data_IF_214272071106
#
_entry.id   IF_214272071106
#
_cell.length_a   1.000
_cell.length_b   1.000
_cell.length_c   1.000
_cell.angle_alpha   90.00
_cell.angle_beta   90.00
_cell.angle_gamma   90.00
#
_symmetry.space_group_name_H-M   'P 1'
#
loop_
_entity.id
_entity.type
_entity.pdbx_description
1 polymer ?
#
# COMPACT_ATOMS: atom_id res chain seq x y z
N UNK A 1 -37.70 -15.49 4.99
CA UNK A 1 -39.50 -15.01 5.28
C UNK A 1 -40.25 -14.49 4.51
N UNK A 2 -41.27 -15.22 4.34
CA UNK A 2 -42.32 -14.57 3.25
C UNK A 2 -43.53 -14.17 4.16
N UNK A 3 -43.10 -12.75 3.62
CA UNK A 3 -44.07 -11.80 4.78
C UNK A 3 -45.61 -11.99 4.36
N UNK A 4 -45.57 -11.97 3.13
CA UNK A 4 -46.84 -12.12 2.62
C UNK A 4 -47.67 -13.57 3.24
N UNK A 5 -47.19 -14.63 3.55
CA UNK A 5 -47.40 -15.95 4.53
C UNK A 5 -47.87 -15.17 5.87
N UNK A 6 -47.36 -14.70 6.72
CA UNK A 6 -47.11 -13.64 7.88
C UNK A 6 -48.51 -13.15 8.07
N UNK A 7 -48.49 -11.98 6.93
CA UNK A 7 -49.35 -10.91 6.69
C UNK A 7 -50.76 -12.03 6.83
N UNK A 8 -51.11 -13.16 6.05
CA UNK A 8 -52.39 -13.95 6.06
C UNK A 8 -52.47 -14.47 7.42
N UNK A 9 -51.50 -15.15 8.31
CA UNK A 9 -51.46 -15.78 8.96
C UNK A 9 -52.04 -14.34 10.30
N UNK A 10 -51.50 -13.18 10.78
CA UNK A 10 -51.84 -12.00 11.43
C UNK A 10 -53.25 -11.54 11.20
N UNK A 11 -53.80 -11.67 10.10
CA UNK A 11 -55.13 -11.20 9.34
C UNK A 11 -56.29 -12.30 9.80
N UNK A 12 -56.14 -13.07 9.68
CA UNK A 12 -56.92 -14.84 10.12
C UNK A 12 -57.23 -14.56 11.38
N UNK A 13 -55.90 -14.32 12.09
CA UNK A 13 -55.54 -14.44 14.12
C UNK A 13 -56.21 -13.39 14.47
N UNK A 14 -56.43 -12.37 14.28
CA UNK A 14 -56.68 -10.90 14.78
C UNK A 14 -57.53 -10.17 13.99
N UNK A 15 -58.35 -10.53 12.98
CA UNK A 15 -59.28 -9.68 12.41
C UNK A 15 -60.66 -11.08 12.79
N UNK A 16 -60.49 -11.71 13.28
CA UNK A 16 -61.74 -12.67 13.91
C UNK A 16 -62.20 -11.93 15.37
N UNK A 17 -62.95 -10.97 15.23
CA UNK A 17 -63.07 -10.50 17.21
C UNK A 17 -63.63 -12.02 17.78
N UNK A 18 -63.12 -12.46 18.21
CA UNK A 18 -63.12 -13.06 19.71
C UNK A 18 -63.43 -12.32 21.46
N UNK A 19 -64.94 -12.79 21.31
CA UNK A 19 -65.15 -11.64 22.21
C UNK A 19 -65.60 -12.50 23.52
N UNK A 20 -64.82 -12.50 24.78
CA UNK A 20 -64.78 -13.45 25.88
C UNK A 20 -65.89 -13.41 26.54
N UNK A 21 -67.21 -12.69 25.71
CA UNK A 21 -68.39 -12.96 26.63
C UNK A 21 -69.50 -13.70 25.60
N UNK A 22 -68.43 -14.37 25.11
CA UNK A 22 -69.91 -14.99 23.57
C UNK A 22 -69.59 -16.63 24.19
N UNK A 23 -70.42 -17.44 24.14
CA UNK A 23 -69.83 -18.60 24.03
C UNK A 23 -69.83 -19.46 22.57
N UNK A 24 -69.45 -20.40 22.25
CA UNK A 24 -69.17 -21.43 21.51
C UNK A 24 -70.29 -21.08 20.20
N UNK A 25 -71.19 -21.17 20.86
CA UNK A 25 -72.69 -21.61 19.21
C UNK A 25 -72.91 -19.98 18.70
N UNK A 26 -72.83 -19.10 19.44
CA UNK A 26 -72.77 -17.48 19.43
C UNK A 26 -71.61 -17.22 18.85
N UNK A 27 -70.79 -17.41 19.31
CA UNK A 27 -69.45 -17.02 18.07
C UNK A 27 -69.67 -18.18 16.79
N UNK A 28 -70.04 -19.08 16.72
CA UNK A 28 -70.29 -19.68 15.54
C UNK A 28 -71.62 -19.26 14.61
N UNK A 29 -72.61 -18.09 15.04
CA UNK A 29 -73.52 -17.15 14.41
C UNK A 29 -72.51 -16.21 14.47
N UNK A 30 -72.25 -15.69 14.81
CA UNK A 30 -71.36 -14.39 14.56
C UNK A 30 -70.59 -14.46 12.85
N UNK A 31 -69.49 -15.69 13.33
CA UNK A 31 -68.91 -15.70 12.44
C UNK A 31 -69.32 -16.16 10.88
N UNK A 32 -70.77 -16.78 11.16
CA UNK A 32 -71.75 -16.77 9.99
C UNK A 32 -71.97 -16.21 9.73
N UNK A 33 -72.37 -14.94 10.19
CA UNK A 33 -72.82 -13.52 9.93
C UNK A 33 -72.05 -12.54 8.94
N UNK A 34 -70.93 -12.82 9.80
CA UNK A 34 -69.48 -12.01 9.37
C UNK A 34 -68.72 -12.50 7.98
N UNK A 35 -69.33 -13.82 7.46
CA UNK A 35 -68.72 -14.25 5.85
C UNK A 35 -68.97 -13.53 5.30
N UNK A 36 -70.08 -12.55 4.95
CA UNK A 36 -70.85 -11.74 3.58
C UNK A 36 -69.95 -10.41 3.25
N UNK A 37 -68.60 -9.65 4.16
CA UNK A 37 -68.79 -8.49 3.92
C UNK A 37 -67.01 -8.38 4.57
N UNK A 38 -66.15 -9.02 4.52
CA UNK A 38 -64.82 -8.82 4.77
C UNK A 38 -64.06 -9.29 3.27
N UNK A 39 -63.86 -8.32 2.59
CA UNK A 39 -63.35 -8.43 1.81
C UNK A 39 -61.66 -9.04 2.15
N UNK A 40 -61.04 -9.53 2.37
CA UNK A 40 -59.52 -10.10 2.88
C UNK A 40 -58.74 -9.88 1.76
N UNK A 41 -59.17 -9.73 0.61
CA UNK A 41 -58.18 -9.74 -0.28
C UNK A 41 -57.86 -8.72 -0.80
N UNK A 42 -58.63 -7.46 -0.61
CA UNK A 42 -58.87 -6.24 -0.71
C UNK A 42 -57.69 -5.51 0.71
N UNK A 43 -58.32 -6.16 2.03
CA UNK A 43 -57.10 -5.82 3.18
C UNK A 43 -55.89 -6.24 2.76
N UNK A 44 -55.68 -7.01 2.53
CA UNK A 44 -54.30 -7.95 1.80
C UNK A 44 -53.85 -7.30 1.01
N UNK A 45 -54.26 -6.50 -0.15
CA UNK A 45 -53.61 -5.86 -0.87
C UNK A 45 -52.89 -4.13 -0.44
N UNK A 46 -53.38 -3.87 0.38
CA UNK A 46 -53.91 -2.45 0.94
C UNK A 46 -52.57 -2.76 1.89
N UNK A 47 -52.82 -3.69 2.84
CA UNK A 47 -51.90 -3.99 3.81
C UNK A 47 -50.05 -4.09 2.87
N UNK A 48 -49.91 -5.24 1.85
CA UNK A 48 -49.27 -5.25 1.72
C UNK A 48 -48.58 -3.74 0.61
N UNK A 49 -49.38 -3.05 -0.38
CA UNK A 49 -48.95 -1.77 -0.52
C UNK A 49 -48.43 -0.47 0.68
N UNK A 50 -49.13 -0.96 1.58
CA UNK A 50 -48.44 -0.19 2.44
C UNK A 50 -47.04 -0.08 3.23
N UNK A 51 -46.98 -1.68 2.98
CA UNK A 51 -45.85 -2.50 3.90
C UNK A 51 -44.23 -2.05 2.68
N UNK A 52 -45.15 -2.15 1.46
CA UNK A 52 -43.97 -2.18 0.37
C UNK A 52 -43.41 -0.11 0.12
N UNK A 53 -44.54 0.62 0.28
CA UNK A 53 -44.44 2.31 0.49
C UNK A 53 -43.30 2.48 1.18
N UNK A 54 -43.99 1.98 2.86
CA UNK A 54 -43.36 1.45 4.38
C UNK A 54 -41.41 1.82 3.76
N UNK A 55 -41.51 0.25 3.24
CA UNK A 55 -39.81 -0.75 2.96
C UNK A 55 -39.22 0.32 2.17
N UNK A 56 -39.99 1.28 0.82
CA UNK A 56 -39.67 2.16 -0.07
C UNK A 56 -38.82 3.24 1.02
N UNK A 57 -39.65 3.76 1.75
CA UNK A 57 -39.54 5.18 2.88
C UNK A 57 -38.70 4.55 3.18
N UNK A 58 -38.67 3.80 4.17
CA UNK A 58 -37.29 3.28 4.92
C UNK A 58 -35.68 3.05 4.42
N UNK A 59 -36.14 2.26 3.03
CA UNK A 59 -34.82 2.01 2.09
C UNK A 59 -34.35 3.70 2.10
N UNK A 60 -35.35 4.48 1.73
CA UNK A 60 -34.52 5.79 0.81
C UNK A 60 -33.75 6.65 2.01
N UNK A 61 -34.52 6.42 3.27
CA UNK A 61 -34.05 7.01 4.27
C UNK A 61 -32.44 6.43 5.00
N UNK A 62 -32.14 5.29 4.77
CA UNK A 62 -31.26 4.13 4.89
C UNK A 62 -30.24 4.78 3.90
N UNK A 63 -30.52 4.35 2.79
CA UNK A 63 -29.63 4.89 1.62
C UNK A 63 -29.26 6.45 1.66
N UNK A 64 -30.12 6.92 1.77
CA UNK A 64 -29.62 8.53 2.24
C UNK A 64 -28.70 9.35 3.41
N UNK A 65 -28.99 8.32 4.97
CA UNK A 65 -28.14 8.44 5.65
C UNK A 65 -27.16 7.44 6.03
N UNK A 66 -27.21 6.45 5.33
CA UNK A 66 -25.71 5.68 4.82
C UNK A 66 -25.21 6.82 3.91
N UNK A 67 -24.33 7.74 4.13
CA UNK A 67 -24.18 9.30 3.44
C UNK A 67 -22.27 8.81 2.96
N UNK A 68 -21.88 7.77 3.90
CA UNK A 68 -20.64 8.10 3.94
C UNK A 68 -19.80 7.47 3.04
N UNK A 69 -20.28 6.13 2.64
CA UNK A 69 -19.64 5.21 1.35
C UNK A 69 -20.57 5.09 0.42
N UNK A 70 -20.42 5.09 -0.76
CA UNK A 70 -20.66 4.73 -2.07
C UNK A 70 -19.61 3.81 -2.21
N UNK A 71 -19.59 2.33 -1.34
CA UNK A 71 -18.64 1.07 -1.11
C UNK A 71 -17.86 1.01 -2.72
N UNK A 72 -18.70 1.38 -3.84
CA UNK A 72 -18.83 1.15 -5.28
C UNK A 72 -17.15 1.59 -5.67
N UNK A 73 -16.92 3.16 -4.86
CA UNK A 73 -15.77 3.97 -5.36
C UNK A 73 -14.75 3.73 -5.12
N UNK A 74 -14.80 3.72 -3.59
CA UNK A 74 -13.34 3.88 -2.94
C UNK A 74 -13.25 2.17 -2.74
N UNK A 75 -13.89 1.35 -3.38
CA UNK A 75 -13.12 -0.15 -3.28
C UNK A 75 -12.06 -0.26 -3.94
N UNK A 76 -12.54 0.02 -5.68
CA UNK A 76 -11.83 -0.12 -6.80
C UNK A 76 -10.46 1.06 -6.86
N UNK A 77 -10.38 1.75 -5.85
CA UNK A 77 -9.41 2.99 -5.93
C UNK A 77 -8.30 1.99 -4.94
N UNK A 78 -8.52 1.48 -4.63
CA UNK A 78 -7.13 1.29 -3.39
C UNK A 78 -7.23 -0.11 -3.40
N UNK A 79 -8.12 -1.11 -4.36
CA UNK A 79 -7.32 -2.44 -4.92
C UNK A 79 -6.30 -2.91 -4.87
N UNK A 80 -5.49 -4.28 -4.16
CA UNK A 80 -4.72 -3.87 -4.06
C UNK A 80 -3.72 -4.41 -5.72
N UNK A 81 -4.72 -5.16 -6.81
CA UNK A 81 -3.81 -5.38 -7.74
C UNK A 81 -3.13 -4.19 -8.75
N UNK A 82 -2.04 -4.26 -9.00
CA UNK A 82 -1.47 -3.38 -10.05
C UNK A 82 -1.21 -1.98 -8.99
N UNK A 83 -0.69 -1.63 -7.90
CA UNK A 83 -0.24 -0.12 -7.51
C UNK A 83 0.66 0.11 -7.91
N UNK A 84 0.31 1.33 -9.37
CA UNK A 84 2.04 2.04 -9.19
C UNK A 84 1.56 3.36 -8.77
N UNK A 85 3.03 3.85 -7.83
CA UNK A 85 2.83 5.07 -7.15
C UNK A 85 2.07 6.43 -8.16
N UNK A 86 1.76 6.08 -9.24
CA UNK A 86 1.34 7.24 -10.31
C UNK A 86 -0.38 6.75 -10.14
N UNK A 87 -0.67 5.66 -9.84
CA UNK A 87 -1.95 5.55 -9.86
C UNK A 87 -2.66 5.45 -8.19
N UNK A 88 -1.82 5.21 -7.46
CA UNK A 88 -2.07 5.82 -5.66
C UNK A 88 -2.41 6.92 -5.53
N UNK A 89 -1.37 7.69 -6.23
CA UNK A 89 -1.38 9.49 -5.88
C UNK A 89 -2.79 9.79 -6.87
N UNK A 90 -2.90 9.31 -8.14
CA UNK A 90 -4.13 9.74 -8.21
C UNK A 90 -5.45 8.98 -7.49
N UNK A 91 -5.48 8.03 -6.83
CA UNK A 91 -6.43 7.42 -6.43
C UNK A 91 -6.65 8.32 -5.31
N UNK A 92 -5.42 9.00 -4.14
CA UNK A 92 -5.46 9.16 -3.00
C UNK A 92 -5.73 11.12 -3.39
N UNK A 93 -5.38 11.71 -4.51
CA UNK A 93 -6.20 12.85 -4.75
C UNK A 93 -7.69 12.61 -4.96
N UNK A 94 -8.38 12.27 -5.53
CA UNK A 94 -9.54 11.89 -5.79
C UNK A 94 -10.41 11.45 -4.53
N UNK A 95 -9.86 10.74 -3.12
CA UNK A 95 -10.36 10.59 -1.41
C UNK A 95 -11.26 12.14 -1.87
N UNK A 96 -12.42 11.92 -1.08
CA UNK A 96 -13.03 12.71 -0.67
C UNK A 96 -12.69 13.67 0.50
N UNK A 97 -12.15 14.67 1.42
CA UNK A 97 -12.14 15.18 2.80
C UNK A 97 -13.92 15.52 3.15
N UNK A 98 -13.98 14.99 4.73
CA UNK A 98 -15.10 14.25 5.60
C UNK A 98 -15.03 15.65 6.11
N UNK A 99 -16.33 16.07 6.05
CA UNK A 99 -16.61 17.08 7.53
C UNK A 99 -18.40 16.66 7.66
N UNK A 100 -18.49 16.41 9.52
CA UNK A 100 -19.48 16.27 10.09
C UNK A 100 -20.49 17.41 9.46
N UNK A 101 -21.69 17.64 8.86
CA UNK A 101 -22.61 18.38 8.65
C UNK A 101 -23.28 18.16 10.48
N UNK A 102 -23.27 18.89 10.64
CA UNK A 102 -24.52 18.97 12.11
C UNK A 102 -24.59 17.75 13.04
N UNK A 103 -23.53 16.99 13.22
CA UNK A 103 -23.50 16.36 14.53
C UNK A 103 -22.46 16.44 15.67
N UNK A 104 -22.98 16.44 16.63
CA UNK A 104 -21.99 16.82 18.47
C UNK A 104 -21.40 15.69 18.64
N UNK A 105 -21.53 14.11 17.89
CA UNK A 105 -20.92 12.88 18.38
C UNK A 105 -19.25 13.06 18.06
N UNK A 106 -19.00 13.39 19.14
CA UNK A 106 -17.33 13.65 19.45
C UNK A 106 -16.59 12.51 18.71
N UNK A 107 -17.42 11.31 19.28
CA UNK A 107 -16.34 9.81 18.28
C UNK A 107 -16.39 9.99 16.96
N UNK A 108 -17.72 10.04 16.13
CA UNK A 108 -17.07 10.52 14.84
C UNK A 108 -16.67 11.48 14.03
N UNK A 109 -16.54 12.57 14.90
CA UNK A 109 -15.27 13.65 14.67
C UNK A 109 -13.80 13.46 14.87
N UNK A 110 -13.87 12.92 15.88
CA UNK A 110 -12.15 12.18 16.18
C UNK A 110 -11.67 11.30 14.92
N UNK A 111 -13.00 10.35 14.61
CA UNK A 111 -12.03 9.46 13.49
C UNK A 111 -12.50 10.20 12.01
N UNK A 112 -12.77 11.27 11.74
CA UNK A 112 -13.00 11.96 10.50
C UNK A 112 -12.09 12.78 10.87
N UNK A 113 -11.18 13.34 11.74
CA UNK A 113 -9.93 14.41 11.83
C UNK A 113 -8.96 13.27 11.62
N UNK A 114 -8.72 12.09 11.87
CA UNK A 114 -8.00 11.14 11.42
C UNK A 114 -8.16 10.73 10.18
N UNK A 115 -8.91 10.46 9.80
CA UNK A 115 -8.86 10.05 8.17
C UNK A 115 -8.46 10.85 7.72
N UNK A 116 -8.92 12.08 7.54
CA UNK A 116 -8.52 13.13 7.05
C UNK A 116 -7.14 13.89 7.27
N UNK A 117 -6.49 13.40 8.56
CA UNK A 117 -5.05 13.45 8.59
C UNK A 117 -4.10 12.68 8.21
N UNK A 118 -4.62 11.43 8.23
CA UNK A 118 -3.96 10.25 7.84
C UNK A 118 -4.11 10.56 5.95
N UNK A 119 -4.97 10.68 5.27
CA UNK A 119 -5.45 11.26 3.78
C UNK A 119 -4.06 12.24 3.78
N UNK A 120 -4.03 13.57 3.88
CA UNK A 120 -3.16 14.82 3.59
C UNK A 120 -1.53 13.71 4.12
N UNK A 121 -0.94 13.33 5.01
CA UNK A 121 0.08 12.51 5.39
C UNK A 121 0.45 11.44 3.46
N UNK A 122 -0.59 10.70 3.64
CA UNK A 122 -0.18 9.76 2.64
C UNK A 122 0.34 10.83 1.31
N UNK A 123 -0.86 11.42 0.71
CA UNK A 123 -0.31 13.17 -0.48
C UNK A 123 0.88 13.18 -0.48
N UNK A 124 1.18 13.80 0.59
CA UNK A 124 2.54 14.69 1.32
C UNK A 124 3.40 13.43 1.08
N UNK A 125 3.75 12.48 1.70
CA UNK A 125 4.68 10.66 1.20
C UNK A 125 4.57 10.86 -0.15
N UNK A 126 3.71 10.29 -1.00
CA UNK A 126 3.38 10.31 -2.57
C UNK A 126 4.30 11.30 -3.48
N UNK A 127 4.00 12.80 -2.71
CA UNK A 127 4.80 13.69 -3.52
C UNK A 127 6.45 13.69 -2.99
N UNK A 128 6.60 13.59 -2.03
CA UNK A 128 7.90 12.99 -1.30
C UNK A 128 9.11 12.46 -2.56
N UNK A 129 8.21 11.11 -2.67
CA UNK A 129 8.81 10.15 -3.28
C UNK A 129 8.59 9.99 -4.65
N UNK A 130 8.03 10.88 -5.48
CA UNK A 130 7.92 11.33 -6.67
C UNK A 130 8.98 12.48 -6.84
N UNK A 131 9.40 13.60 -6.03
CA UNK A 131 10.12 14.67 -6.16
C UNK A 131 11.81 14.05 -5.89
N UNK A 132 11.79 13.14 -4.89
CA UNK A 132 13.23 12.14 -4.77
C UNK A 132 13.64 11.15 -5.99
N UNK A 133 12.54 10.78 -6.52
CA UNK A 133 13.05 9.95 -8.14
C UNK A 133 13.48 10.79 -9.00
N UNK A 134 12.17 12.08 -9.60
CA UNK A 134 12.99 12.84 -9.91
C UNK A 134 13.98 13.75 -9.79
N UNK A 135 14.65 13.91 -8.23
CA UNK A 135 15.84 14.24 -8.22
C UNK A 135 17.13 13.57 -8.45
N UNK A 136 16.95 12.32 -7.75
CA UNK A 136 17.67 10.89 -8.29
C UNK A 136 17.74 10.46 -10.10
N UNK A 137 16.90 10.98 -10.93
CA UNK A 137 16.97 10.78 -12.44
C UNK A 137 17.65 12.14 -13.11
N UNK A 138 17.66 13.05 -12.24
CA UNK A 138 18.08 14.39 -12.37
C UNK A 138 19.71 14.49 -12.22
N UNK A 139 19.94 13.77 -11.34
CA UNK A 139 21.52 13.93 -10.77
C UNK A 139 22.53 13.41 -11.40
N UNK A 140 22.89 13.58 -12.37
CA UNK A 140 23.93 13.14 -13.57
C UNK A 140 25.16 12.58 -12.75
N UNK A 141 25.45 13.05 -11.49
CA UNK A 141 26.44 12.17 -10.57
C UNK A 141 26.05 10.85 -9.98
N UNK A 142 24.77 10.22 -9.95
CA UNK A 142 24.55 9.33 -9.07
C UNK A 142 24.26 8.38 -10.58
N UNK A 143 23.92 9.08 -12.05
CA UNK A 143 23.92 8.58 -13.21
C UNK A 143 25.48 7.48 -13.16
N UNK A 144 26.41 8.82 -13.28
CA UNK A 144 27.88 8.21 -13.52
C UNK A 144 28.42 7.23 -12.93
N UNK A 145 28.13 7.47 -11.22
CA UNK A 145 28.36 6.30 -10.11
C UNK A 145 27.92 5.15 -9.84
N UNK A 146 26.50 4.95 -10.63
CA UNK A 146 25.73 3.82 -10.81
C UNK A 146 26.59 2.91 -11.81
N UNK A 147 26.75 3.74 -13.26
CA UNK A 147 27.51 3.09 -14.33
C UNK A 147 28.64 2.66 -14.37
N UNK A 148 29.08 3.62 -13.40
CA UNK A 148 31.12 3.25 -13.00
C UNK A 148 31.06 2.16 -12.07
N UNK A 149 29.87 1.72 -11.55
CA UNK A 149 30.05 0.60 -9.94
C UNK A 149 29.57 -0.17 -10.94
N UNK A 150 28.82 -0.44 -12.06
CA UNK A 150 28.45 -1.41 -12.64
C UNK A 150 29.76 -1.81 -13.62
N UNK A 151 30.63 -0.97 -13.89
CA UNK A 151 31.20 -1.40 -15.25
C UNK A 151 32.50 -1.74 -14.44
N UNK A 152 32.96 -1.20 -12.96
CA UNK A 152 34.49 -1.32 -12.71
C UNK A 152 34.13 -2.34 -11.36
N UNK A 153 34.48 -3.32 -11.56
CA UNK A 153 34.81 -3.94 -10.42
C UNK A 153 36.45 -4.00 -9.80
N UNK A 154 36.03 -2.98 -8.67
CA UNK A 154 36.91 -1.93 -8.37
C UNK A 154 38.39 -3.15 -6.98
N UNK A 155 37.40 -4.43 -6.75
CA UNK A 155 38.52 -5.07 -6.18
C UNK A 155 39.14 -5.85 -7.44
N UNK A 156 38.86 -6.35 -8.48
CA UNK A 156 39.51 -6.79 -9.86
C UNK A 156 40.63 -5.77 -10.10
N UNK A 157 39.96 -4.70 -10.25
CA UNK A 157 41.17 -3.75 -11.00
C UNK A 157 42.48 -3.59 -9.70
N UNK A 158 42.25 -3.28 -8.60
CA UNK A 158 43.08 -3.48 -6.98
C UNK A 158 43.82 -4.91 -7.17
N UNK A 159 43.19 -6.41 -7.41
CA UNK A 159 43.82 -7.53 -7.76
C UNK A 159 44.82 -7.08 -9.44
N UNK A 160 44.35 -6.75 -9.85
CA UNK A 160 44.98 -6.62 -11.43
C UNK A 160 46.00 -5.79 -11.30
N UNK A 161 46.16 -4.57 -10.75
CA UNK A 161 47.75 -3.34 -9.99
C UNK A 161 48.03 -3.32 -8.91
N UNK A 162 47.92 -4.79 -8.14
CA UNK A 162 48.69 -5.80 -7.21
C UNK A 162 50.05 -6.90 -7.91
N UNK A 163 49.03 -7.19 -9.08
CA UNK A 163 49.68 -8.17 -9.94
C UNK A 163 51.20 -7.67 -10.70
N UNK A 164 50.49 -6.47 -11.34
CA UNK A 164 51.72 -5.27 -12.02
C UNK A 164 52.24 -5.15 -11.70
N UNK A 165 52.40 -4.12 -10.46
CA UNK A 165 53.01 -4.06 -9.86
C UNK A 165 54.26 -4.90 -8.92
N UNK A 166 53.88 -6.45 -9.06
CA UNK A 166 54.80 -7.25 -8.40
C UNK A 166 55.51 -7.92 -9.57
N UNK A 167 55.23 -7.96 -10.69
CA UNK A 167 55.99 -7.87 -11.86
C UNK A 167 56.95 -6.99 -12.15
N UNK A 168 56.88 -5.53 -11.68
CA UNK A 168 57.37 -4.91 -12.18
C UNK A 168 58.85 -4.79 -11.28
N UNK A 169 58.25 -5.16 -10.03
CA UNK A 169 59.45 -5.72 -8.84
C UNK A 169 60.18 -6.82 -9.17
N UNK A 170 59.48 -7.72 -9.74
CA UNK A 170 60.37 -8.99 -10.14
C UNK A 170 61.41 -8.30 -11.10
N UNK A 171 61.07 -7.96 -12.31
CA UNK A 171 61.89 -7.47 -13.16
C UNK A 171 62.55 -6.59 -12.58
N UNK A 172 62.55 -5.59 -11.85
CA UNK A 172 63.42 -4.67 -11.45
C UNK A 172 64.47 -5.60 -10.62
N UNK A 173 64.37 -5.82 -10.04
CA UNK A 173 65.13 -6.77 -9.24
C UNK A 173 66.14 -8.08 -10.28
N UNK A 174 64.94 -8.91 -10.88
CA UNK A 174 65.96 -9.43 -12.60
C UNK A 174 67.14 -8.69 -12.75
N UNK A 175 66.46 -7.08 -13.10
CA UNK A 175 67.79 -6.22 -14.20
C UNK A 175 68.85 -5.63 -12.85
N UNK A 176 69.04 -6.05 -11.84
CA UNK A 176 69.82 -5.38 -10.91
C UNK A 176 70.44 -6.56 -10.84
N UNK A 177 70.34 -7.97 -11.12
CA UNK A 177 71.28 -9.01 -10.25
C UNK A 177 71.61 -9.56 -11.78
N UNK A 178 71.24 -9.57 -13.40
CA UNK A 178 71.13 -9.63 -13.88
C UNK A 178 72.26 -8.90 -15.28
N UNK A 179 71.84 -7.91 -15.15
CA UNK A 179 72.45 -6.99 -15.81
C UNK A 179 73.94 -6.77 -16.04
N UNK A 180 74.73 -7.15 -16.84
CA UNK A 180 75.90 -6.76 -16.61
C UNK A 180 76.86 -5.96 -17.32
N UNK A 181 76.31 -4.71 -17.81
CA UNK A 181 76.30 -3.20 -18.07
C UNK A 181 75.90 -2.23 -17.20
N UNK A 182 75.50 -2.56 -15.79
CA UNK A 182 74.79 -1.54 -15.20
C UNK A 182 76.13 -0.98 -13.86
N UNK A 183 76.38 -0.02 -14.32
CA UNK A 183 77.27 0.63 -13.58
C UNK A 183 76.72 0.78 -12.27
N UNK A 184 78.03 1.17 -10.95
CA UNK A 184 77.40 1.02 -9.80
C UNK A 184 76.50 2.69 -9.55
N UNK A 185 76.51 3.53 -10.08
CA UNK A 185 75.56 4.57 -9.73
C UNK A 185 74.53 4.53 -10.77
N UNK A 186 74.17 3.95 -11.25
CA UNK A 186 72.65 3.24 -11.76
C UNK A 186 72.06 2.52 -11.40
N UNK A 187 72.78 1.55 -10.90
CA UNK A 187 72.68 0.30 -9.99
C UNK A 187 71.90 0.83 -8.39
N UNK A 188 73.17 1.97 -7.67
CA UNK A 188 72.33 2.91 -6.85
C UNK A 188 70.84 3.45 -7.44
N UNK A 189 70.75 4.12 -8.25
CA UNK A 189 69.58 4.84 -8.15
C UNK A 189 68.21 3.93 -8.49
N UNK A 190 68.51 2.88 -8.97
CA UNK A 190 67.56 2.27 -9.05
C UNK A 190 66.85 1.62 -7.93
N UNK A 191 68.13 1.31 -7.10
CA UNK A 191 67.61 0.83 -5.69
C UNK A 191 66.95 1.84 -5.10
N UNK A 192 67.63 2.86 -5.02
CA UNK A 192 67.10 4.14 -4.38
C UNK A 192 65.51 4.37 -4.85
N UNK A 193 64.97 4.08 -6.32
CA UNK A 193 63.78 4.61 -6.74
C UNK A 193 62.90 3.02 -5.91
N UNK A 194 63.43 1.98 -5.84
CA UNK A 194 62.77 0.85 -5.75
C UNK A 194 62.50 1.34 -3.98
N UNK A 195 63.89 2.01 -3.25
CA UNK A 195 63.52 2.11 -2.08
C UNK A 195 62.51 3.04 -1.40
N UNK A 196 62.45 3.95 -2.14
CA UNK A 196 61.34 5.33 -1.87
C UNK A 196 60.34 4.67 -2.74
N UNK A 197 59.70 3.90 -3.02
CA UNK A 197 58.49 3.33 -3.98
C UNK A 197 57.52 2.41 -2.68
N UNK A 198 56.14 2.19 -3.13
CA UNK A 198 55.15 1.48 -2.39
C UNK A 198 56.07 0.00 -2.34
N UNK A 199 56.67 -0.32 -3.51
CA UNK A 199 57.38 -1.45 -3.41
C UNK A 199 58.29 -2.62 -2.84
N UNK A 200 58.83 -1.71 -2.10
CA UNK A 200 59.30 -2.13 -0.72
C UNK A 200 58.86 -3.04 -0.08
N UNK A 201 57.65 -3.11 0.27
CA UNK A 201 57.11 -3.86 1.15
C UNK A 201 56.88 -5.83 0.30
N UNK A 202 56.80 -5.73 -0.68
CA UNK A 202 56.30 -6.71 -1.63
C UNK A 202 57.51 -7.11 -2.72
N UNK A 203 58.59 -6.22 -2.31
CA UNK A 203 59.95 -7.09 -2.39
C UNK A 203 60.72 -7.71 -1.59
N UNK A 204 60.97 -9.06 -1.39
CA UNK A 204 62.17 -10.06 -0.81
C UNK A 204 63.33 -9.61 -0.66
N UNK A 205 63.55 -8.81 -0.89
CA UNK A 205 65.21 -7.74 -0.75
C UNK A 205 65.53 -8.31 0.45
N UNK A 206 65.83 -9.12 0.99
CA UNK A 206 66.74 -9.40 2.66
C UNK A 206 67.54 -8.22 2.13
N UNK A 207 67.41 -7.19 3.23
CA UNK A 207 68.41 -6.19 4.06
C UNK A 207 69.85 -6.57 3.99
N UNK A 208 70.56 -7.08 3.49
CA UNK A 208 71.68 -6.68 3.48
C UNK A 208 72.00 -5.24 3.51
N UNK A 209 71.55 -4.42 4.53
CA UNK A 209 71.95 -3.64 5.30
C UNK A 209 72.88 -4.14 6.87
N UNK A 210 74.21 -4.63 6.94
CA UNK A 210 75.24 -3.88 7.39
C UNK A 210 75.08 -3.93 9.18
N UNK A 211 75.67 -4.81 9.67
CA UNK A 211 77.14 -4.70 10.19
C UNK A 211 77.71 -3.69 9.85
#
# INVERSE_FOLDING_TARGET
>A
MDLDSEIIQLIRQNARPKFSSLNDEQQTKLDNALKGNFNYDLLRKELAGSIDDFKRERFNIVVNDIGDLQRLELGNLLNGNGISLAKLQNDLNRLPRFQLVDNENESDQSLLREYNHLRLQLIMKCNAIETMRHEMNADVNYQIIDSMSRTVDLKNWHDEVEVELKELAQNLELILKSWPELNDEKRSQVAKLIGASSLMPILNVKGEHDT
#
